data_IF_892706854810
#
_entry.id   IF_892706854810
#
_cell.length_a   1.000
_cell.length_b   1.000
_cell.length_c   1.000
_cell.angle_alpha   90.00
_cell.angle_beta   90.00
_cell.angle_gamma   90.00
#
_symmetry.space_group_name_H-M   'P 1'
#
loop_
_entity.id
_entity.type
_entity.pdbx_description
1 polymer ?
#
# COMPACT_ATOMS: atom_id res chain seq x y z
N UNK A 1 -26.39 15.71 2.91
CA UNK A 1 -25.19 14.52 2.69
C UNK A 1 -25.58 14.03 4.36
N UNK A 2 -25.78 12.82 4.55
CA UNK A 2 -26.27 11.60 5.82
C UNK A 2 -24.85 11.36 5.92
N UNK A 3 -24.21 12.50 7.26
CA UNK A 3 -23.06 12.34 7.89
C UNK A 3 -22.24 10.27 8.77
N UNK A 4 -23.81 10.48 8.92
CA UNK A 4 -23.83 9.21 9.61
C UNK A 4 -23.64 7.93 8.70
N UNK A 5 -24.35 7.79 7.80
CA UNK A 5 -24.31 6.86 7.01
C UNK A 5 -23.40 6.90 5.98
N UNK A 6 -22.71 7.91 5.70
CA UNK A 6 -21.01 8.08 5.40
C UNK A 6 -20.02 7.56 6.08
N UNK A 7 -19.95 7.73 7.11
CA UNK A 7 -19.31 7.06 8.60
C UNK A 7 -19.32 5.77 8.57
N UNK A 8 -20.80 5.11 8.42
CA UNK A 8 -20.66 3.63 8.73
C UNK A 8 -20.63 3.15 7.15
N UNK A 9 -20.57 3.71 6.21
CA UNK A 9 -20.36 3.00 4.87
C UNK A 9 -18.97 2.90 4.56
N UNK A 10 -18.31 4.47 4.91
CA UNK A 10 -16.73 4.23 5.15
C UNK A 10 -15.86 3.01 6.18
N UNK A 11 -16.74 2.98 7.35
CA UNK A 11 -16.12 1.64 8.15
C UNK A 11 -16.36 0.37 7.83
N UNK A 12 -17.64 0.24 7.16
CA UNK A 12 -17.91 -0.97 6.65
C UNK A 12 -16.57 -1.48 5.12
N UNK A 13 -16.95 -0.24 4.38
CA UNK A 13 -15.62 -0.33 3.36
C UNK A 13 -14.57 -0.45 3.55
N UNK A 14 -13.34 0.32 4.60
CA UNK A 14 -12.18 -0.01 5.09
C UNK A 14 -12.04 -1.38 5.86
N UNK A 15 -13.06 -1.88 6.51
CA UNK A 15 -12.95 -3.26 7.17
C UNK A 15 -13.45 -4.42 5.90
N UNK A 16 -13.62 -4.19 5.00
CA UNK A 16 -14.10 -5.27 3.72
C UNK A 16 -12.71 -5.04 2.93
N UNK A 17 -11.98 -3.67 2.88
CA UNK A 17 -10.78 -3.91 1.97
C UNK A 17 -9.88 -4.13 2.97
N UNK A 18 -10.08 -4.47 3.88
CA UNK A 18 -8.44 -4.57 4.86
C UNK A 18 -9.04 -6.49 4.58
N UNK A 19 -10.22 -6.79 5.56
CA UNK A 19 -10.17 -8.50 5.12
C UNK A 19 -10.13 -9.37 4.01
N UNK A 20 -10.37 -8.54 2.65
CA UNK A 20 -9.59 -9.01 1.68
C UNK A 20 -8.51 -8.37 0.94
N UNK A 21 -7.66 -7.77 1.71
CA UNK A 21 -6.40 -7.65 1.69
C UNK A 21 -5.61 -8.86 1.95
N UNK A 22 -5.76 -8.62 3.64
CA UNK A 22 -5.16 -9.60 4.24
C UNK A 22 -5.13 -11.11 4.00
N UNK A 23 -6.54 -11.46 3.25
CA UNK A 23 -6.70 -12.94 2.87
C UNK A 23 -5.65 -13.19 1.65
N UNK A 24 -6.38 -12.23 0.80
CA UNK A 24 -5.15 -12.17 -0.63
C UNK A 24 -4.07 -12.14 -0.28
N UNK A 25 -3.39 -11.00 0.56
CA UNK A 25 -2.11 -11.33 1.07
C UNK A 25 -1.53 -12.34 0.97
N UNK A 26 -2.52 -13.08 2.07
CA UNK A 26 -1.86 -14.68 2.78
C UNK A 26 -1.96 -15.55 1.52
N UNK A 27 -2.84 -15.91 0.83
CA UNK A 27 -2.82 -16.71 0.12
C UNK A 27 -2.14 -16.66 -1.38
N UNK A 28 -1.82 -15.49 -1.92
CA UNK A 28 -0.83 -14.88 -2.90
C UNK A 28 0.59 -15.30 -1.92
N UNK A 29 0.80 -14.61 -0.84
CA UNK A 29 2.13 -14.74 0.09
C UNK A 29 2.51 -16.67 0.05
N UNK A 30 1.70 -16.94 0.25
CA UNK A 30 1.62 -18.53 0.42
C UNK A 30 1.88 -19.58 -1.04
N UNK A 31 1.61 -19.06 -1.84
CA UNK A 31 1.59 -19.08 -3.00
C UNK A 31 3.06 -19.14 -3.85
N UNK A 32 2.92 -17.77 -3.81
CA UNK A 32 4.63 -17.37 -4.16
C UNK A 32 5.61 -17.90 -3.36
N UNK A 33 5.61 -18.05 -2.36
CA UNK A 33 6.65 -18.68 -1.11
C UNK A 33 6.80 -20.25 -2.03
N UNK A 34 5.55 -21.15 -1.95
CA UNK A 34 5.31 -22.35 -2.51
C UNK A 34 6.46 -22.85 -4.04
N UNK A 35 5.93 -22.22 -4.94
CA UNK A 35 6.28 -21.88 -6.07
C UNK A 35 7.57 -21.10 -6.55
N UNK A 36 7.79 -20.19 -5.97
CA UNK A 36 9.20 -19.72 -6.14
C UNK A 36 10.46 -19.48 -5.66
N UNK A 37 11.29 -19.42 -5.66
CA UNK A 37 12.45 -19.66 -5.04
C UNK A 37 12.92 -18.41 -3.95
N UNK A 38 12.63 -17.07 -4.90
CA UNK A 38 13.05 -16.05 -4.56
C UNK A 38 12.24 -15.53 -3.36
N UNK A 39 10.88 -15.99 -3.61
CA UNK A 39 9.94 -16.18 -2.12
C UNK A 39 10.17 -16.65 -1.11
N UNK A 40 10.30 -18.13 -1.58
CA UNK A 40 11.14 -18.89 -0.40
C UNK A 40 12.22 -18.55 0.58
N UNK A 41 13.09 -17.96 -0.12
CA UNK A 41 14.57 -17.07 0.34
C UNK A 41 13.84 -15.85 1.29
N UNK A 42 13.32 -14.94 0.72
CA UNK A 42 12.83 -13.85 1.12
C UNK A 42 11.92 -14.23 2.52
N UNK A 43 11.00 -15.34 2.51
CA UNK A 43 10.55 -15.60 3.78
C UNK A 43 11.65 -16.32 4.84
N UNK A 44 12.31 -16.76 4.44
CA UNK A 44 13.49 -17.18 5.44
C UNK A 44 14.13 -15.99 6.35
N UNK A 45 14.15 -15.18 5.43
CA UNK A 45 14.67 -13.87 6.39
C UNK A 45 13.70 -13.41 7.11
N UNK A 46 12.45 -12.95 6.51
CA UNK A 46 11.27 -12.60 7.33
C UNK A 46 10.59 -13.16 8.56
N UNK A 47 10.61 -14.46 8.11
CA UNK A 47 9.44 -15.20 8.69
C UNK A 47 10.18 -15.24 10.35
N UNK A 48 11.24 -14.84 10.83
CA UNK A 48 11.73 -15.03 12.50
C UNK A 48 10.69 -13.69 13.04
N UNK A 49 10.68 -12.66 12.45
CA UNK A 49 10.05 -11.16 12.66
C UNK A 49 8.37 -11.16 12.72
N UNK A 50 8.26 -11.81 11.20
CA UNK A 50 6.78 -11.97 11.61
C UNK A 50 6.31 -13.30 11.89
N UNK A 51 6.86 -14.05 12.98
CA UNK A 51 5.99 -15.20 13.56
C UNK A 51 5.28 -15.06 14.70
N UNK A 52 3.71 -15.33 14.23
CA UNK A 52 2.68 -14.71 15.11
C UNK A 52 2.77 -15.60 16.75
N UNK A 53 3.67 -16.83 17.12
CA UNK A 53 3.95 -16.69 18.39
C UNK A 53 4.84 -16.26 19.22
N UNK A 54 6.32 -15.97 17.99
CA UNK A 54 7.08 -15.45 18.47
C UNK A 54 7.01 -13.64 19.21
N UNK A 55 6.19 -13.61 17.85
CA UNK A 55 6.17 -11.68 18.20
C UNK A 55 4.81 -11.23 17.38
N UNK A 56 4.01 -11.97 18.47
CA UNK A 56 2.17 -11.40 17.69
C UNK A 56 2.28 -9.02 17.55
N UNK A 57 3.02 -8.65 18.77
CA UNK A 57 3.12 -7.05 18.28
C UNK A 57 3.86 -6.57 17.27
N UNK A 58 4.68 -7.60 16.36
CA UNK A 58 4.69 -7.19 15.13
C UNK A 58 3.63 -7.59 13.78
N UNK A 59 2.88 -8.53 14.08
CA UNK A 59 1.79 -8.82 13.30
C UNK A 59 0.43 -7.84 13.41
N UNK A 60 0.68 -7.43 14.77
CA UNK A 60 -0.33 -6.06 15.43
C UNK A 60 -0.54 -5.00 14.89
N UNK A 61 1.10 -4.89 14.58
CA UNK A 61 2.00 -3.41 14.29
C UNK A 61 1.64 -3.23 12.73
N UNK A 62 1.97 -4.16 12.09
CA UNK A 62 2.25 -4.46 10.42
C UNK A 62 0.26 -4.40 10.03
N UNK A 63 -0.58 -4.84 10.78
CA UNK A 63 -1.66 -5.23 10.47
C UNK A 63 -2.31 -3.69 10.90
N UNK A 64 -1.85 -2.82 11.55
CA UNK A 64 -2.66 -1.51 11.91
C UNK A 64 -1.98 -0.95 10.84
N UNK A 65 -0.77 -0.25 10.37
CA UNK A 65 -0.03 0.26 9.56
C UNK A 65 -0.71 -0.05 8.08
N UNK A 66 -1.12 -1.54 8.09
CA UNK A 66 -2.14 -1.94 6.61
C UNK A 66 -3.04 -1.55 6.33
N UNK A 67 -4.12 -1.26 7.60
CA UNK A 67 -5.76 -0.75 8.07
C UNK A 67 -5.31 0.82 7.56
N UNK A 68 -4.58 1.64 8.69
CA UNK A 68 -4.14 3.05 8.08
C UNK A 68 -3.80 3.02 6.75
N UNK A 69 -3.45 2.87 6.03
CA UNK A 69 -2.92 2.78 4.34
C UNK A 69 -4.40 2.51 3.69
N UNK A 70 -5.28 1.59 4.60
CA UNK A 70 -6.49 1.40 3.59
C UNK A 70 -7.27 2.50 3.58
N UNK A 71 -7.36 2.80 5.07
CA UNK A 71 -8.01 4.07 5.39
C UNK A 71 -8.09 5.52 4.31
N UNK A 72 -6.72 5.26 4.42
CA UNK A 72 -5.94 6.25 3.79
C UNK A 72 -6.68 6.54 2.25
N UNK A 73 -7.03 5.27 1.55
CA UNK A 73 -7.04 5.67 0.37
C UNK A 73 -8.85 5.63 0.48
N UNK A 74 -9.65 5.28 1.76
CA UNK A 74 -11.06 5.59 1.47
C UNK A 74 -11.19 7.35 1.61
N UNK A 75 -10.10 7.40 2.52
CA UNK A 75 -9.35 9.30 2.97
C UNK A 75 -9.83 9.91 1.15
N UNK A 76 -8.79 9.11 0.29
CA UNK A 76 -9.01 9.68 -0.96
C UNK A 76 -10.19 9.71 -2.21
N UNK A 77 -10.84 8.80 -1.80
CA UNK A 77 -12.19 8.76 -2.49
C UNK A 77 -13.28 9.77 -1.41
N UNK A 78 -13.45 9.98 -0.90
CA UNK A 78 -13.77 11.03 0.18
C UNK A 78 -13.49 11.98 -0.35
N UNK A 79 -12.24 12.64 -0.68
CA UNK A 79 -11.96 13.85 -1.30
C UNK A 79 -12.08 14.03 -2.67
N UNK A 80 -12.45 12.54 -3.69
CA UNK A 80 -12.98 12.50 -4.85
C UNK A 80 -14.64 13.15 -4.95
N UNK A 81 -14.78 12.51 -4.36
CA UNK A 81 -16.44 13.06 -4.35
C UNK A 81 -16.46 14.30 -3.34
N UNK A 82 -15.51 15.08 -2.64
CA UNK A 82 -15.58 16.48 -1.96
C UNK A 82 -15.67 17.50 -3.79
N UNK A 83 -14.23 16.78 -4.13
CA UNK A 83 -14.03 17.54 -5.31
C UNK A 83 -15.37 17.84 -6.50
N UNK A 84 -15.93 16.69 -6.43
CA UNK A 84 -17.42 17.00 -7.17
C UNK A 84 -18.53 17.80 -6.53
N UNK A 85 -18.89 17.97 -5.52
CA UNK A 85 -19.97 18.78 -4.93
C UNK A 85 -19.22 20.04 -4.82
N UNK A 86 -17.67 20.42 -4.58
CA UNK A 86 -17.55 21.66 -4.44
C UNK A 86 -17.55 22.00 -6.04
N UNK A 87 -17.18 21.35 -6.74
CA UNK A 87 -16.81 22.26 -8.55
C UNK A 87 -18.70 22.44 -8.79
N UNK A 88 -19.61 21.24 -8.47
CA UNK A 88 -20.99 21.26 -8.80
C UNK A 88 -21.26 22.53 -7.76
N UNK A 89 -20.86 22.58 -6.89
CA UNK A 89 -21.35 24.42 -6.07
C UNK A 89 -21.36 25.42 -6.84
N UNK A 90 -19.97 25.73 -7.26
CA UNK A 90 -19.17 26.73 -7.69
C UNK A 90 -20.12 26.94 -9.02
N UNK A 91 -20.71 25.86 -9.83
CA UNK A 91 -20.95 25.86 -11.24
C UNK A 91 -22.65 26.17 -11.36
N UNK A 92 -23.21 25.76 -10.24
CA UNK A 92 -25.08 26.36 -9.65
C UNK A 92 -24.48 27.74 -9.07
N UNK A 93 -23.58 27.81 -8.64
CA UNK A 93 -23.23 29.18 -7.63
C UNK A 93 -24.24 29.34 -6.34
N UNK A 94 -24.56 28.36 -5.90
CA UNK A 94 -24.75 27.79 -4.40
C UNK A 94 -23.95 28.02 -3.81
N UNK A 95 -24.01 29.14 -3.15
CA UNK A 95 -23.26 29.43 -1.88
C UNK A 95 -23.63 28.57 -0.70
N UNK A 96 -24.42 28.14 -0.29
CA UNK A 96 -24.98 27.33 0.74
C UNK A 96 -24.25 26.45 0.83
N UNK A 97 -23.94 25.45 -0.35
CA UNK A 97 -23.29 24.43 -0.70
C UNK A 97 -22.20 24.59 -0.29
N UNK A 98 -21.84 25.84 -1.41
CA UNK A 98 -19.73 26.31 -0.99
C UNK A 98 -19.56 25.92 0.36
N UNK A 99 -20.33 26.96 0.85
CA UNK A 99 -19.57 26.85 3.05
C UNK A 99 -20.02 26.01 3.51
N UNK A 100 -20.87 24.95 3.07
CA UNK A 100 -20.70 23.44 3.67
C UNK A 100 -19.91 22.87 3.78
N UNK A 101 -19.20 22.70 2.05
CA UNK A 101 -17.83 22.01 1.63
C UNK A 101 -17.18 22.44 2.08
N UNK A 102 -16.79 23.83 2.45
CA UNK A 102 -15.82 24.37 2.62
C UNK A 102 -15.13 23.41 4.53
N UNK A 103 -16.55 23.90 5.00
CA UNK A 103 -16.17 23.05 6.36
C UNK A 103 -15.95 21.58 6.44
N UNK A 104 -16.62 20.56 5.51
CA UNK A 104 -16.24 19.33 5.26
C UNK A 104 -15.31 19.31 4.96
N UNK A 105 -14.36 19.76 3.75
CA UNK A 105 -13.28 20.20 3.76
C UNK A 105 -11.90 20.09 5.35
N UNK A 106 -12.19 21.34 5.71
CA UNK A 106 -11.50 21.06 7.21
C UNK A 106 -11.57 19.98 8.17
N UNK A 107 -12.63 19.19 7.73
CA UNK A 107 -13.03 17.79 8.66
C UNK A 107 -11.85 17.13 8.16
N UNK A 108 -12.28 16.66 6.39
CA UNK A 108 -11.71 15.88 5.94
C UNK A 108 -9.77 15.75 5.65
N UNK A 109 -9.27 16.92 5.79
CA UNK A 109 -8.05 17.56 5.87
C UNK A 109 -7.50 16.93 7.35
N UNK A 110 -7.80 17.83 8.18
CA UNK A 110 -7.48 17.08 9.48
C UNK A 110 -7.70 15.43 9.99
N UNK A 111 -8.25 14.82 9.32
CA UNK A 111 -8.85 13.50 9.64
C UNK A 111 -7.44 12.87 8.50
N UNK A 112 -7.21 13.44 7.27
CA UNK A 112 -6.25 13.60 6.19
C UNK A 112 -4.67 13.10 7.24
N UNK A 113 -4.73 14.58 7.48
CA UNK A 113 -3.01 14.81 7.94
C UNK A 113 -2.47 14.10 9.60
N UNK A 114 -4.02 13.97 10.17
CA UNK A 114 -3.59 13.04 11.54
C UNK A 114 -3.50 11.44 11.40
N UNK A 115 -4.31 11.03 10.43
CA UNK A 115 -3.96 9.62 9.94
C UNK A 115 -2.95 9.30 9.31
N UNK A 116 -2.40 10.39 8.11
CA UNK A 116 -0.97 10.71 7.74
C UNK A 116 0.49 10.48 8.40
N UNK A 117 0.10 11.49 9.63
CA UNK A 117 1.36 11.56 10.58
C UNK A 117 1.48 10.51 11.20
N UNK A 118 0.40 9.72 11.88
CA UNK A 118 0.47 8.17 12.63
C UNK A 118 0.44 7.20 11.89
N UNK A 119 0.13 7.24 10.68
CA UNK A 119 0.84 5.60 9.04
C UNK A 119 2.08 5.78 9.03
N UNK A 120 2.72 7.17 9.19
CA UNK A 120 4.09 7.67 8.73
C UNK A 120 5.17 7.05 9.83
N UNK A 121 4.65 7.75 11.67
CA UNK A 121 4.87 7.31 12.64
C UNK A 121 5.72 5.63 12.43
N UNK A 122 4.36 5.23 12.55
CA UNK A 122 4.09 3.57 12.54
C UNK A 122 4.91 2.83 11.61
N UNK A 123 5.02 3.34 10.57
CA UNK A 123 5.83 3.18 9.42
C UNK A 123 7.15 2.78 9.65
N UNK A 124 7.43 3.91 9.92
CA UNK A 124 9.23 4.07 10.34
C UNK A 124 9.51 3.57 11.90
N UNK A 125 8.91 3.52 12.73
CA UNK A 125 8.99 2.76 14.11
C UNK A 125 8.88 1.26 13.69
N UNK A 126 8.42 0.79 13.01
CA UNK A 126 8.09 -0.85 12.62
C UNK A 126 9.87 -0.98 11.54
N UNK A 127 10.31 0.15 10.77
CA UNK A 127 11.23 -0.19 10.19
C UNK A 127 12.47 -0.58 10.89
N UNK A 128 12.16 0.72 11.61
CA UNK A 128 13.30 0.64 13.19
C UNK A 128 13.57 -0.60 13.55
N UNK A 129 12.60 -1.43 14.43
CA UNK A 129 12.41 -2.81 14.56
C UNK A 129 12.97 -3.70 14.13
N UNK A 130 12.22 -3.79 13.00
CA UNK A 130 12.51 -4.88 11.93
C UNK A 130 13.92 -4.81 11.84
N UNK A 131 14.77 -3.75 11.44
CA UNK A 131 16.25 -3.39 11.09
C UNK A 131 16.82 -3.49 12.13
N UNK A 132 16.68 -3.26 13.29
CA UNK A 132 17.38 -3.77 14.98
C UNK A 132 17.24 -5.78 14.90
N UNK A 133 15.79 -6.22 14.77
CA UNK A 133 15.79 -7.75 14.94
C UNK A 133 16.65 -8.16 14.03
N UNK A 134 16.60 -7.59 12.79
CA UNK A 134 17.43 -8.34 11.62
C UNK A 134 18.86 -8.28 11.92
N UNK A 135 19.60 -7.03 11.81
CA UNK A 135 20.80 -6.97 12.31
C UNK A 135 21.53 -7.41 13.30
N UNK A 136 20.84 -7.56 14.83
CA UNK A 136 20.91 -8.53 15.49
C UNK A 136 21.33 -10.14 15.50
N UNK A 137 20.23 -10.47 14.42
CA UNK A 137 20.27 -11.84 13.88
C UNK A 137 21.59 -11.64 13.47
N UNK A 138 21.52 -11.14 12.14
CA UNK A 138 22.72 -11.28 11.22
C UNK A 138 24.12 -11.02 11.62
N UNK A 139 24.21 -10.32 12.13
CA UNK A 139 25.36 -10.22 13.18
C UNK A 139 25.95 -11.29 13.95
N UNK A 140 24.86 -11.44 15.04
CA UNK A 140 25.17 -12.75 15.59
C UNK A 140 25.11 -13.94 15.68
N UNK A 141 24.63 -13.98 14.01
CA UNK A 141 25.12 -15.21 13.17
C UNK A 141 26.50 -15.51 13.05
N UNK A 142 27.14 -14.19 13.11
CA UNK A 142 28.65 -13.54 12.15
C UNK A 142 29.74 -13.50 13.30
N UNK A 143 29.67 -13.34 14.64
CA UNK A 143 30.21 -13.62 15.23
C UNK A 143 30.13 -14.60 15.95
N UNK A 144 29.16 -15.70 16.15
CA UNK A 144 29.23 -17.23 16.27
C UNK A 144 30.38 -17.86 15.78
N UNK A 145 31.04 -18.63 16.70
CA UNK A 145 31.68 -19.76 16.48
C UNK A 145 33.28 -19.56 15.06
N UNK A 146 33.57 -18.19 15.24
CA UNK A 146 34.53 -17.18 14.46
C UNK A 146 34.07 -17.54 13.10
N UNK A 147 32.62 -17.53 12.74
CA UNK A 147 31.87 -17.58 11.11
C UNK A 147 32.86 -16.51 10.23
N UNK A 148 33.05 -15.67 11.16
CA UNK A 148 33.56 -14.23 10.62
C UNK A 148 35.20 -14.57 9.45
N UNK A 149 35.91 -15.98 10.03
CA UNK A 149 36.76 -16.31 9.74
C UNK A 149 36.86 -17.61 9.47
N UNK A 150 36.30 -18.44 9.57
CA UNK A 150 35.09 -19.85 8.79
C UNK A 150 35.03 -19.81 7.52
N UNK A 151 33.83 -18.68 7.15
CA UNK A 151 33.57 -18.31 5.77
C UNK A 151 33.81 -17.71 4.77
N UNK A 152 35.50 -17.21 5.11
CA UNK A 152 37.07 -17.13 3.83
C UNK A 152 36.90 -18.73 3.09
N UNK A 153 36.91 -20.24 4.17
CA UNK A 153 37.22 -21.33 3.66
C UNK A 153 36.42 -22.04 2.90
N UNK A 154 34.93 -21.28 3.11
CA UNK A 154 34.03 -22.03 2.06
C UNK A 154 34.16 -21.60 0.55
N UNK A 155 33.99 -23.17 -0.10
CA UNK A 155 33.70 -23.07 -1.38
C UNK A 155 33.15 -22.01 -2.65
N UNK A 156 32.46 -21.22 -1.76
CA UNK A 156 31.78 -19.85 -2.16
C UNK A 156 31.67 -18.95 -1.07
N UNK A 157 32.70 -18.39 -1.20
CA UNK A 157 32.78 -16.63 -0.19
C UNK A 157 31.49 -15.96 -0.14
N UNK A 158 31.31 -15.58 1.04
CA UNK A 158 30.24 -14.51 1.34
C UNK A 158 31.09 -12.87 0.18
N UNK A 159 30.76 -12.50 -0.16
CA UNK A 159 31.36 -11.16 -0.08
C UNK A 159 30.98 -9.86 0.23
N UNK A 160 31.28 -8.84 0.97
CA UNK A 160 31.30 -7.90 1.82
C UNK A 160 30.42 -7.84 2.85
N UNK A 161 30.36 -8.66 3.70
CA UNK A 161 29.39 -9.12 4.97
C UNK A 161 29.05 -7.75 5.65
N UNK A 162 29.99 -6.87 5.85
CA UNK A 162 30.23 -5.69 6.45
C UNK A 162 28.79 -5.02 5.83
N UNK A 163 28.83 -4.94 4.15
CA UNK A 163 27.91 -4.26 3.70
C UNK A 163 26.56 -4.70 3.39
N UNK A 164 26.43 -6.54 3.64
CA UNK A 164 24.92 -7.10 3.78
C UNK A 164 24.89 -6.63 5.27
N UNK A 165 25.35 -6.60 6.30
CA UNK A 165 25.47 -6.37 7.38
C UNK A 165 24.26 -4.91 8.10
N UNK A 166 25.08 -4.05 6.98
CA UNK A 166 24.82 -2.81 7.17
C UNK A 166 23.59 -2.22 6.34
N UNK A 167 23.69 -2.20 4.97
CA UNK A 167 23.71 -2.20 4.02
C UNK A 167 21.81 -2.27 3.36
N UNK A 168 22.44 -3.79 2.87
CA UNK A 168 21.24 -4.43 2.78
C UNK A 168 20.32 -4.77 3.32
N UNK A 169 20.78 -4.70 4.79
CA UNK A 169 19.36 -5.02 5.74
C UNK A 169 18.38 -3.72 5.66
N UNK A 170 19.29 -3.03 5.83
CA UNK A 170 18.10 -1.51 5.94
C UNK A 170 17.32 -1.26 4.45
N UNK A 171 17.97 -1.70 2.93
CA UNK A 171 17.24 -1.49 2.11
C UNK A 171 16.51 -2.79 2.16
N UNK A 172 16.59 -3.97 2.89
CA UNK A 172 15.58 -5.28 2.84
C UNK A 172 14.27 -5.13 3.67
N UNK A 173 14.63 -4.56 4.70
CA UNK A 173 13.40 -3.98 5.69
C UNK A 173 12.35 -3.00 4.72
N UNK A 174 13.07 -1.75 4.00
CA UNK A 174 12.96 -0.42 3.89
C UNK A 174 11.77 -1.03 2.53
N UNK A 175 12.77 -1.48 1.39
CA UNK A 175 12.04 -1.95 0.13
C UNK A 175 10.77 -2.62 0.41
N UNK A 176 11.10 -3.79 0.91
CA UNK A 176 9.92 -4.79 1.37
C UNK A 176 8.62 -4.25 2.04
N UNK A 177 8.48 -3.15 3.21
CA UNK A 177 7.04 -2.73 3.56
C UNK A 177 6.72 -2.06 2.76
N UNK A 178 7.80 -0.90 1.97
CA UNK A 178 7.33 -0.10 1.17
C UNK A 178 6.79 -0.55 -0.45
N UNK A 179 7.49 -1.88 -1.07
CA UNK A 179 6.58 -2.41 -1.70
C UNK A 179 4.97 -3.40 -1.39
N UNK A 180 5.24 -3.78 -0.63
CA UNK A 180 4.26 -4.72 0.09
C UNK A 180 2.91 -3.80 0.43
N UNK A 181 2.95 -2.94 1.29
CA UNK A 181 1.99 -1.69 1.30
C UNK A 181 1.72 -0.76 0.06
N UNK A 182 2.75 -0.26 -0.75
CA UNK A 182 2.22 -0.18 -2.56
C UNK A 182 1.28 -0.51 -3.38
N UNK A 183 1.96 -1.99 -3.19
CA UNK A 183 1.28 -2.98 -4.00
C UNK A 183 -0.14 -3.38 -3.69
N UNK A 184 -0.67 -3.49 -2.41
CA UNK A 184 -1.91 -3.53 -1.44
C UNK A 184 -2.90 -2.40 -1.96
N UNK A 185 -1.87 -1.11 -1.57
CA UNK A 185 -3.20 0.11 -1.35
C UNK A 185 -3.07 0.75 -3.43
N UNK A 186 -2.14 0.32 -4.08
CA UNK A 186 -2.74 0.60 -5.32
C UNK A 186 -3.40 -0.25 -5.89
N UNK A 187 -3.33 -1.52 -5.68
CA UNK A 187 -4.13 -2.51 -5.91
C UNK A 187 -5.91 -1.92 -5.77
N UNK A 188 -6.13 -1.49 -4.25
CA UNK A 188 -7.48 -1.29 -4.04
C UNK A 188 -7.70 0.21 -4.69
N UNK A 189 -6.57 1.02 -4.54
CA UNK A 189 -7.19 2.15 -5.46
C UNK A 189 -7.37 2.29 -6.79
N UNK A 190 -6.70 1.52 -7.74
CA UNK A 190 -7.46 0.80 -8.83
C UNK A 190 -9.10 0.84 -8.85
N UNK A 191 -9.14 -0.43 -7.76
CA UNK A 191 -10.62 -0.91 -8.18
C UNK A 191 -11.52 -0.06 -7.67
N UNK A 192 -11.13 1.07 -6.84
CA UNK A 192 -12.27 2.07 -5.77
C UNK A 192 -12.01 3.32 -6.96
N UNK A 193 -11.16 3.94 -7.55
CA UNK A 193 -11.05 4.63 -8.72
C UNK A 193 -11.65 4.50 -10.26
N UNK A 194 -11.66 3.18 -10.17
CA UNK A 194 -12.15 2.22 -11.21
C UNK A 194 -14.17 2.52 -11.17
N UNK A 195 -14.14 2.37 -10.21
CA UNK A 195 -15.75 2.39 -9.27
C UNK A 195 -16.46 3.64 -9.80
N UNK A 196 -15.70 4.88 -8.88
CA UNK A 196 -15.95 5.91 -9.19
C UNK A 196 -16.18 6.22 -11.06
N UNK A 197 -14.87 6.03 -11.39
CA UNK A 197 -15.06 6.25 -12.91
C UNK A 197 -16.41 5.68 -13.39
N UNK A 198 -16.43 4.74 -13.49
CA UNK A 198 -17.91 3.72 -13.86
C UNK A 198 -18.39 4.23 -13.90
N UNK A 199 -19.35 4.79 -12.37
CA UNK A 199 -20.22 5.51 -12.26
C UNK A 199 -21.01 7.00 -12.77
N UNK A 200 -19.90 7.80 -13.19
CA UNK A 200 -19.76 9.39 -13.60
C UNK A 200 -19.51 9.03 -15.21
N UNK A 201 -19.08 8.06 -15.63
CA UNK A 201 -18.65 7.31 -17.27
C UNK A 201 -20.20 7.72 -17.89
N UNK A 202 -20.43 8.64 -18.81
CA UNK A 202 -21.75 8.34 -19.67
C UNK A 202 -21.17 7.72 -21.22
N UNK A 203 -22.13 7.40 -21.95
CA UNK A 203 -22.08 6.91 -23.37
C UNK A 203 -21.21 7.87 -23.86
N UNK A 204 -20.25 6.83 -24.49
CA UNK A 204 -19.65 7.80 -25.55
C UNK A 204 -19.28 6.87 -26.83
N UNK A 205 -20.18 8.02 -27.80
CA UNK A 205 -20.30 8.07 -29.48
C UNK A 205 -18.88 7.85 -30.08
N UNK A 206 -18.39 6.86 -31.00
CA UNK A 206 -16.96 6.81 -31.61
C UNK A 206 -17.84 5.63 -33.06
N UNK A 207 -17.81 6.90 -33.92
CA UNK A 207 -18.16 6.32 -35.27
C UNK A 207 -19.34 5.64 -35.62
N UNK A 208 -20.37 6.66 -34.71
CA UNK A 208 -21.76 5.73 -34.76
C UNK A 208 -22.08 4.24 -33.51
N UNK A 209 -21.05 3.83 -33.25
CA UNK A 209 -20.95 3.26 -32.23
C UNK A 209 -20.93 3.58 -30.80
N UNK A 210 -22.39 3.63 -30.03
CA UNK A 210 -22.20 3.72 -28.44
C UNK A 210 -21.51 2.87 -27.96
N UNK A 211 -20.58 3.53 -27.49
CA UNK A 211 -20.15 2.28 -26.06
C UNK A 211 -20.60 2.86 -24.81
N UNK A 212 -20.79 2.01 -23.96
CA UNK A 212 -21.35 2.54 -22.27
C UNK A 212 -20.17 2.46 -21.77
N UNK A 213 -20.02 3.52 -20.80
CA UNK A 213 -19.22 4.20 -19.82
C UNK A 213 -17.76 3.60 -20.86
N UNK A 214 -17.82 4.38 -22.06
CA UNK A 214 -16.55 4.31 -23.21
C UNK A 214 -15.24 4.69 -22.35
N UNK A 215 -15.45 5.97 -21.59
CA UNK A 215 -14.25 6.98 -20.51
C UNK A 215 -13.24 5.42 -19.96
N UNK A 216 -13.63 4.85 -19.46
CA UNK A 216 -13.05 3.72 -18.44
C UNK A 216 -11.87 3.21 -19.72
N UNK A 217 -12.76 2.24 -20.40
CA UNK A 217 -12.35 1.61 -21.79
C UNK A 217 -10.75 2.44 -22.35
N UNK A 218 -10.81 3.87 -22.73
CA UNK A 218 -10.19 4.72 -22.72
C UNK A 218 -8.81 4.65 -22.10
N UNK A 219 -9.62 5.17 -20.62
CA UNK A 219 -8.42 5.29 -19.81
C UNK A 219 -7.12 4.01 -19.18
N UNK A 220 -7.79 2.94 -19.59
CA UNK A 220 -7.17 1.48 -19.58
C UNK A 220 -6.21 1.40 -20.74
N UNK A 221 -6.56 1.44 -21.98
CA UNK A 221 -6.15 2.11 -22.95
C UNK A 221 -4.79 2.84 -23.29
N UNK A 222 -5.16 3.93 -22.81
CA UNK A 222 -4.18 4.60 -22.54
C UNK A 222 -2.96 4.63 -21.23
N UNK A 223 -3.05 4.02 -20.07
CA UNK A 223 -2.46 3.52 -19.41
C UNK A 223 -1.68 2.26 -19.52
N UNK A 224 -1.90 1.46 -20.64
CA UNK A 224 -1.53 0.29 -20.89
C UNK A 224 -0.13 0.61 -22.23
N UNK A 225 -0.97 1.34 -22.92
CA UNK A 225 -0.03 2.54 -23.89
C UNK A 225 1.26 2.75 -23.52
N UNK A 226 1.12 3.86 -22.33
CA UNK A 226 1.70 4.63 -21.72
C UNK A 226 2.59 3.80 -20.84
N UNK A 227 2.57 2.70 -20.50
CA UNK A 227 3.23 1.51 -19.60
C UNK A 227 3.91 0.85 -20.78
N UNK A 228 3.65 0.26 -21.57
CA UNK A 228 4.75 0.03 -22.91
C UNK A 228 5.34 1.11 -22.92
N UNK A 229 5.26 2.27 -23.67
CA UNK A 229 6.23 3.34 -23.52
C UNK A 229 7.20 3.53 -22.88
N UNK A 230 6.56 3.43 -21.20
CA UNK A 230 7.76 4.18 -20.65
C UNK A 230 8.74 2.73 -20.02
N UNK A 231 8.25 1.55 -20.35
CA UNK A 231 9.25 0.51 -20.21
C UNK A 231 10.08 0.07 -21.31
N UNK A 232 10.03 0.79 -22.25
CA UNK A 232 10.69 0.96 -23.83
C UNK A 232 11.81 1.84 -23.48
N UNK A 233 11.66 3.29 -22.76
CA UNK A 233 12.33 4.04 -22.84
C UNK A 233 13.53 3.93 -21.63
N UNK A 234 12.82 4.04 -20.18
CA UNK A 234 13.89 3.55 -18.92
C UNK A 234 12.67 3.87 -17.71
#
# INVERSE_FOLDING_TARGET
MDWYKELVASMQWVGIAFSCSVILMLIVGFALVRWTRWAAQFWQIAYTYFNPIKNPIAILNFALILFLSLFGVRVSVLFSNWYNNMYTALQEKDESTFWIQMMVFAVLAIIHIFRSLTAYYMQQAFTIRWREDLNERVLGQWLRNKNYYRLFFLKHQVDNPDQRIQQDVASFVGISLGLTLGLITSMVSVVAFTVILWNLSGPLNLFGLEIPRGIVFILFIYVLIATVFAFKIG
#
